data_IF_503033855448
#
_entry.id   IF_503033855448
#
_cell.length_a   1.000
_cell.length_b   1.000
_cell.length_c   1.000
_cell.angle_alpha   90.00
_cell.angle_beta   90.00
_cell.angle_gamma   90.00
#
_symmetry.space_group_name_H-M   'P 1'
#
loop_
_entity.id
_entity.type
_entity.pdbx_description
1 polymer ?
#
# COMPACT_ATOMS: atom_id res chain seq x y z
N UNK A 1 27.80 1.97 -8.78
CA UNK A 1 26.29 2.66 -8.97
C UNK A 1 27.19 4.40 -9.52
N UNK A 2 25.83 4.40 -10.23
CA UNK A 2 26.12 6.33 -10.22
C UNK A 2 25.56 6.87 -9.73
N UNK A 3 25.96 8.45 -9.93
CA UNK A 3 25.42 9.42 -8.93
C UNK A 3 23.82 9.61 -9.15
N UNK A 4 23.28 9.69 -10.73
CA UNK A 4 21.89 9.04 -10.83
C UNK A 4 21.23 8.38 -9.73
N UNK A 5 21.54 7.11 -9.62
CA UNK A 5 21.04 5.90 -9.32
C UNK A 5 21.15 6.31 -7.35
N UNK A 6 21.66 6.61 -6.87
CA UNK A 6 21.88 7.17 -5.41
C UNK A 6 21.30 7.93 -5.40
N UNK A 7 21.29 9.19 -5.79
CA UNK A 7 20.25 10.22 -5.83
C UNK A 7 18.68 9.63 -6.05
N UNK A 8 18.33 8.91 -6.72
CA UNK A 8 16.85 8.22 -7.14
C UNK A 8 16.50 7.07 -6.01
N UNK A 9 17.58 6.54 -5.03
CA UNK A 9 17.11 5.61 -3.97
C UNK A 9 17.00 6.53 -2.83
N UNK A 10 18.17 7.93 -3.10
CA UNK A 10 17.68 8.51 -1.54
C UNK A 10 16.32 9.56 -1.59
N UNK A 11 16.12 9.81 -2.96
CA UNK A 11 14.36 9.98 -2.99
C UNK A 11 13.94 9.15 -3.08
N UNK A 12 13.81 8.05 -2.96
CA UNK A 12 12.44 7.14 -3.00
C UNK A 12 12.84 6.55 -1.55
N UNK A 13 13.56 6.16 -1.16
CA UNK A 13 13.68 5.76 0.67
C UNK A 13 13.44 6.72 1.53
N UNK A 14 13.67 8.51 1.05
CA UNK A 14 13.02 9.54 1.75
C UNK A 14 11.49 10.06 1.59
N UNK A 15 10.89 9.60 0.79
CA UNK A 15 9.60 9.66 0.29
C UNK A 15 8.67 8.63 1.27
N UNK A 16 9.59 7.17 1.15
CA UNK A 16 8.75 5.69 1.82
C UNK A 16 9.21 6.19 3.41
N UNK A 17 9.95 6.80 4.16
CA UNK A 17 10.03 7.19 5.35
C UNK A 17 9.01 8.10 5.51
N UNK A 18 8.67 9.29 4.48
CA UNK A 18 7.69 10.46 5.17
C UNK A 18 6.45 9.62 5.05
N UNK A 19 6.36 8.59 4.08
CA UNK A 19 4.91 8.52 4.01
C UNK A 19 4.40 7.26 5.18
N UNK A 20 5.07 6.07 5.05
CA UNK A 20 4.78 4.95 5.82
C UNK A 20 5.63 5.14 7.21
N UNK A 21 6.91 4.94 7.39
CA UNK A 21 8.50 5.16 8.15
C UNK A 21 9.11 4.43 7.76
N UNK A 22 10.31 4.57 8.85
CA UNK A 22 11.58 4.21 8.48
C UNK A 22 11.77 2.49 8.33
N UNK A 23 10.86 1.51 9.15
CA UNK A 23 10.55 0.22 9.72
C UNK A 23 10.08 -0.49 7.96
N UNK A 24 9.15 0.22 7.03
CA UNK A 24 8.60 -0.05 6.15
C UNK A 24 9.51 0.20 5.26
N UNK A 25 10.40 1.52 5.33
CA UNK A 25 11.73 1.73 3.87
C UNK A 25 12.58 0.44 4.20
N UNK A 26 13.05 -0.14 5.71
CA UNK A 26 13.96 -1.09 5.57
C UNK A 26 13.38 -2.38 5.00
N UNK A 27 12.04 -2.41 4.91
CA UNK A 27 11.17 -3.94 4.38
C UNK A 27 11.72 -4.15 2.98
N UNK A 28 11.53 -2.95 2.43
CA UNK A 28 11.04 -2.63 1.28
C UNK A 28 12.12 -2.16 -0.04
N UNK A 29 13.15 -1.87 1.36
CA UNK A 29 14.68 -1.31 0.22
C UNK A 29 15.55 -1.89 0.64
N UNK A 30 15.77 -2.94 1.47
CA UNK A 30 16.73 -3.69 2.40
C UNK A 30 17.48 -3.99 1.28
N UNK A 31 17.83 -4.73 -0.06
CA UNK A 31 18.32 -5.04 -0.68
C UNK A 31 18.68 -4.15 -1.87
N UNK A 32 19.44 -3.12 -1.80
CA UNK A 32 19.13 -1.62 -2.40
C UNK A 32 19.93 -2.46 -4.10
N UNK A 33 20.57 -3.28 -3.97
CA UNK A 33 21.41 -3.59 -5.49
C UNK A 33 20.04 -4.47 -6.71
N UNK A 34 19.38 -4.62 -6.05
CA UNK A 34 18.26 -5.31 -6.52
C UNK A 34 17.33 -4.18 -7.19
N UNK A 35 17.31 -2.73 -6.42
CA UNK A 35 16.24 -1.69 -6.87
C UNK A 35 16.33 -0.71 -8.38
N UNK A 36 15.42 -0.68 -9.16
CA UNK A 36 15.81 -0.11 -10.46
C UNK A 36 14.69 0.61 -10.59
N UNK A 37 14.86 1.85 -10.84
CA UNK A 37 14.14 3.02 -11.57
C UNK A 37 13.47 2.97 -13.07
N UNK A 38 11.95 3.03 -12.84
CA UNK A 38 11.35 3.34 -14.43
C UNK A 38 11.00 4.62 -14.51
N UNK A 39 11.63 5.59 -15.62
CA UNK A 39 11.03 6.95 -15.77
C UNK A 39 9.92 7.40 -16.25
N UNK A 40 9.08 8.49 -16.50
CA UNK A 40 8.56 8.74 -17.43
C UNK A 40 9.05 9.38 -18.63
N UNK A 41 9.12 9.14 -19.69
CA UNK A 41 9.35 9.33 -20.98
C UNK A 41 9.10 10.69 -21.54
N UNK A 42 7.83 11.60 -20.82
CA UNK A 42 7.66 13.15 -21.00
C UNK A 42 8.52 13.78 -20.14
N UNK A 43 8.83 13.75 -18.54
CA UNK A 43 9.32 14.48 -17.67
C UNK A 43 10.40 13.98 -17.38
N UNK A 44 10.85 12.96 -17.46
CA UNK A 44 11.85 11.75 -16.84
C UNK A 44 12.44 11.96 -15.30
N UNK A 45 10.97 11.88 -14.86
CA UNK A 45 10.82 11.66 -13.54
C UNK A 45 10.73 10.38 -13.42
N UNK A 46 11.14 9.67 -11.90
CA UNK A 46 10.99 8.39 -11.26
C UNK A 46 9.19 8.58 -11.39
N UNK A 47 9.08 7.32 -12.28
CA UNK A 47 7.53 6.78 -11.64
C UNK A 47 7.35 5.69 -11.27
N UNK A 48 7.91 4.65 -11.79
CA UNK A 48 7.83 2.83 -10.79
C UNK A 48 9.19 2.99 -10.14
N UNK A 49 9.04 1.94 -8.95
CA UNK A 49 9.85 1.52 -8.20
C UNK A 49 9.99 -0.50 -8.94
N UNK A 50 11.19 -1.02 -9.24
CA UNK A 50 11.33 -2.33 -9.10
C UNK A 50 12.58 -2.93 -8.37
N UNK A 51 11.89 -3.97 -7.41
CA UNK A 51 13.00 -5.63 -6.97
C UNK A 51 13.07 -6.47 -8.27
N UNK A 52 14.04 -6.42 -8.45
CA UNK A 52 14.41 -7.35 -9.75
C UNK A 52 13.25 -6.91 -11.14
N UNK A 53 12.75 -7.90 -11.01
CA UNK A 53 11.41 -8.20 -12.25
C UNK A 53 10.17 -7.72 -11.24
N UNK A 54 9.61 -7.70 -10.27
CA UNK A 54 8.22 -7.33 -9.26
C UNK A 54 8.29 -5.71 -9.32
N UNK A 55 7.01 -4.85 -9.52
CA UNK A 55 6.74 -3.71 -9.15
C UNK A 55 6.51 -3.62 -7.80
N UNK A 56 7.69 -2.57 -6.90
CA UNK A 56 7.60 -2.14 -5.84
C UNK A 56 6.74 -1.54 -5.45
N UNK A 57 6.40 0.00 -6.06
CA UNK A 57 6.06 0.85 -5.61
C UNK A 57 5.90 1.76 -6.83
N UNK A 58 4.07 2.53 -7.21
CA UNK A 58 4.22 3.52 -7.80
C UNK A 58 3.92 5.08 -7.62
N UNK A 59 5.48 5.78 -8.08
CA UNK A 59 4.93 7.16 -7.19
C UNK A 59 4.33 8.03 -8.15
N UNK A 60 3.04 8.66 -7.70
CA UNK A 60 2.02 9.66 -8.32
C UNK A 60 2.53 10.79 -8.54
N UNK A 61 2.26 11.23 -9.59
CA UNK A 61 2.62 12.54 -10.26
C UNK A 61 2.13 13.30 -9.67
N UNK A 62 0.78 13.22 -8.91
CA UNK A 62 0.06 14.63 -8.32
C UNK A 62 0.38 14.74 -7.40
N UNK A 63 1.07 14.11 -6.40
CA UNK A 63 0.97 14.52 -5.02
C UNK A 63 2.38 13.59 -4.49
N UNK A 64 2.88 13.14 -5.43
CA UNK A 64 4.15 12.70 -5.40
C UNK A 64 4.56 11.86 -4.08
N UNK A 65 3.70 10.91 -3.71
CA UNK A 65 3.41 9.95 -2.93
C UNK A 65 3.38 8.54 -3.42
N UNK A 66 3.73 7.39 -3.25
CA UNK A 66 3.57 6.25 -3.60
C UNK A 66 2.10 5.52 -3.15
N UNK A 67 2.32 4.70 -4.43
CA UNK A 67 0.82 3.60 -3.76
C UNK A 67 1.57 2.08 -4.12
N UNK A 68 1.32 1.37 -3.40
CA UNK A 68 1.33 -0.27 -2.97
C UNK A 68 1.34 -0.35 -4.34
N UNK A 69 1.64 -1.65 -4.41
CA UNK A 69 1.47 -3.40 -4.92
C UNK A 69 1.03 -4.64 -4.53
N UNK A 70 0.93 -5.71 -5.23
CA UNK A 70 0.58 -6.66 -4.47
C UNK A 70 1.76 -7.29 -3.76
N UNK A 71 3.07 -7.21 -4.86
CA UNK A 71 4.20 -7.49 -4.11
C UNK A 71 5.02 -6.62 -3.06
N UNK A 72 4.49 -5.29 -2.78
CA UNK A 72 4.99 -4.58 -1.77
C UNK A 72 4.31 -4.98 -0.28
N UNK A 73 3.03 -5.15 -0.80
CA UNK A 73 1.86 -5.54 0.32
C UNK A 73 2.52 -6.70 1.01
N UNK A 74 2.60 -7.43 0.39
CA UNK A 74 2.64 -8.67 0.94
C UNK A 74 4.46 -8.90 2.13
N UNK A 75 5.12 -7.99 0.99
CA UNK A 75 6.15 -8.20 1.85
C UNK A 75 6.17 -7.06 3.16
N UNK A 76 5.33 -6.08 3.57
CA UNK A 76 5.02 -5.50 4.49
C UNK A 76 4.09 -6.33 5.77
N UNK A 77 3.36 -7.01 5.20
CA UNK A 77 2.39 -8.19 6.01
C UNK A 77 3.67 -9.21 6.32
N UNK A 78 4.35 -9.96 5.73
CA UNK A 78 4.84 -10.95 6.35
C UNK A 78 6.03 -10.02 6.88
N UNK A 79 6.51 -9.18 7.47
CA UNK A 79 7.64 -8.48 8.25
C UNK A 79 6.80 -7.75 8.87
N UNK A 80 6.00 -7.29 9.18
CA UNK A 80 4.96 -6.49 10.13
C UNK A 80 4.16 -7.15 11.30
N UNK A 81 3.91 -6.77 12.38
CA UNK A 81 2.61 -7.56 12.99
C UNK A 81 1.25 -6.69 12.79
N UNK A 82 -0.17 -7.30 12.66
CA UNK A 82 -0.87 -6.79 12.10
C UNK A 82 -1.54 -5.79 13.48
N UNK A 83 -1.79 -4.62 13.14
CA UNK A 83 -2.72 -4.22 12.34
C UNK A 83 -1.81 -3.40 11.60
N UNK A 84 -1.25 -3.14 11.55
CA UNK A 84 0.03 -1.91 10.55
C UNK A 84 0.35 -2.36 9.23
N UNK A 85 -0.66 -0.71 8.85
CA UNK A 85 -0.58 -0.65 7.75
C UNK A 85 -1.74 -1.34 6.83
N UNK A 86 -2.88 -2.00 8.05
CA UNK A 86 -4.09 -2.53 7.54
C UNK A 86 -5.32 -2.01 7.80
N UNK A 87 -6.60 -2.90 7.39
CA UNK A 87 -7.76 -3.30 7.83
C UNK A 87 -7.69 -4.71 8.19
N UNK A 88 -7.79 -5.08 8.88
CA UNK A 88 -8.88 -6.44 8.55
C UNK A 88 -10.16 -6.88 8.77
N UNK A 89 -10.84 -7.62 8.09
CA UNK A 89 -11.95 -7.12 7.63
C UNK A 89 -12.74 -8.97 8.28
N UNK A 90 -13.97 -8.92 8.17
CA UNK A 90 -14.94 -10.75 8.20
C UNK A 90 -13.90 -11.45 7.67
N UNK A 91 -14.04 -12.74 7.55
CA UNK A 91 -13.32 -13.27 6.69
C UNK A 91 -14.27 -13.71 5.77
N UNK A 92 -15.71 -13.63 5.94
CA UNK A 92 -16.74 -14.24 5.35
C UNK A 92 -17.22 -13.23 4.13
N UNK A 93 -16.67 -12.04 4.52
CA UNK A 93 -16.93 -11.14 3.35
C UNK A 93 -15.14 -10.84 2.07
N UNK A 94 -14.66 -11.49 2.40
CA UNK A 94 -13.14 -11.84 1.66
C UNK A 94 -13.62 -11.69 -0.27
N UNK A 95 -14.38 -12.61 -0.45
CA UNK A 95 -14.61 -12.88 -1.65
C UNK A 95 -15.11 -11.25 -2.54
N UNK A 96 -15.86 -10.48 -1.89
CA UNK A 96 -16.10 -9.20 -2.60
C UNK A 96 -14.87 -8.20 -2.24
N UNK A 97 -13.97 -8.82 -1.77
CA UNK A 97 -13.01 -7.50 -1.02
C UNK A 97 -11.95 -7.82 -2.25
N UNK A 98 -11.76 -9.04 -2.53
CA UNK A 98 -10.57 -9.72 -3.66
C UNK A 98 -11.03 -9.38 -5.00
N UNK A 99 -12.42 -9.76 -5.51
CA UNK A 99 -12.86 -8.73 -6.64
C UNK A 99 -13.21 -7.52 -6.92
N UNK A 100 -12.55 -6.60 -5.75
CA UNK A 100 -12.22 -5.15 -6.04
C UNK A 100 -13.30 -4.18 -5.34
N UNK A 101 -14.05 -4.87 -4.45
CA UNK A 101 -15.30 -4.17 -4.04
C UNK A 101 -14.47 -3.45 -2.57
N UNK A 102 -15.16 -2.45 -2.46
CA UNK A 102 -14.98 -1.26 -1.56
C UNK A 102 -15.06 -1.88 0.09
N UNK A 103 -14.65 -1.70 0.94
CA UNK A 103 -14.96 -1.92 2.79
C UNK A 103 -15.39 -1.06 2.71
N UNK A 104 -17.00 -1.43 3.37
CA UNK A 104 -17.80 -0.64 4.51
C UNK A 104 -17.14 -0.83 5.91
N UNK A 105 -17.07 0.48 6.68
CA UNK A 105 -17.02 0.15 8.10
C UNK A 105 -17.89 -1.01 8.97
N UNK A 106 -18.91 -1.50 8.59
CA UNK A 106 -19.02 -2.24 9.54
C UNK A 106 -18.57 -3.59 9.66
N UNK A 107 -17.72 -3.77 8.07
CA UNK A 107 -17.13 -5.41 8.09
C UNK A 107 -15.51 -5.28 8.69
N UNK A 108 -15.29 -3.90 9.16
CA UNK A 108 -13.93 -3.63 9.58
C UNK A 108 -13.87 -3.80 11.03
N UNK A 109 -13.05 -5.21 11.87
CA UNK A 109 -12.65 -5.94 12.96
C UNK A 109 -11.61 -4.76 13.72
N UNK A 110 -10.74 -4.53 12.80
CA UNK A 110 -9.83 -3.76 13.36
C UNK A 110 -8.85 -2.81 12.31
N UNK A 111 -8.15 -1.82 12.65
CA UNK A 111 -7.67 -1.14 11.69
C UNK A 111 -6.38 -0.35 12.36
N UNK A 112 -4.88 0.09 11.68
CA UNK A 112 -4.50 0.73 11.63
C UNK A 112 -4.87 2.18 12.18
N UNK A 113 -4.67 2.20 13.69
CA UNK A 113 -4.88 4.06 14.07
C UNK A 113 -4.39 4.83 13.48
N UNK A 114 -3.33 4.92 12.92
CA UNK A 114 -2.04 5.79 13.18
C UNK A 114 -2.66 6.25 11.65
N UNK A 115 -3.26 5.33 10.79
CA UNK A 115 -3.47 6.31 9.55
C UNK A 115 -4.62 7.19 9.57
N UNK A 116 -4.65 7.81 8.58
CA UNK A 116 -5.42 9.16 7.84
C UNK A 116 -6.08 8.83 6.81
N UNK A 117 -7.01 9.57 6.34
CA UNK A 117 -8.02 9.76 5.14
C UNK A 117 -6.98 9.57 4.24
N UNK A 118 -6.93 9.10 2.88
CA UNK A 118 -5.86 9.22 1.52
C UNK A 118 -4.75 8.52 1.73
N UNK A 119 -4.42 8.31 3.24
CA UNK A 119 -3.27 7.18 3.17
C UNK A 119 -3.52 5.83 2.90
N UNK A 120 -2.46 5.13 1.91
CA UNK A 120 -2.53 3.75 1.42
C UNK A 120 -2.83 2.71 2.74
N UNK A 121 -3.68 1.68 2.17
CA UNK A 121 -4.15 0.65 3.13
C UNK A 121 -3.76 -0.40 2.36
N UNK A 122 -3.88 -1.63 3.18
CA UNK A 122 -3.85 -3.08 3.15
C UNK A 122 -5.02 -3.89 3.43
N UNK A 123 -5.88 -4.83 2.80
CA UNK A 123 -7.10 -5.42 3.08
C UNK A 123 -6.77 -6.61 3.29
N UNK A 124 -6.92 -7.09 4.51
CA UNK A 124 -6.80 -8.29 4.87
C UNK A 124 -7.94 -9.32 5.82
N UNK A 125 -8.06 -10.51 5.91
CA UNK A 125 -9.07 -11.24 6.50
C UNK A 125 -8.59 -11.49 8.09
N UNK A 126 -8.96 -12.37 8.72
CA UNK A 126 -8.89 -12.77 10.16
C UNK A 126 -7.50 -13.65 9.95
N UNK A 127 -7.51 -14.25 9.34
CA UNK A 127 -6.06 -15.12 9.08
C UNK A 127 -4.79 -14.07 8.70
N UNK A 128 -4.74 -12.72 8.28
CA UNK A 128 -4.02 -11.96 7.78
C UNK A 128 -3.42 -12.39 6.82
N UNK A 129 -4.61 -12.95 5.64
CA UNK A 129 -4.43 -12.73 4.38
C UNK A 129 -4.63 -11.78 3.13
N UNK A 130 -3.62 -11.56 2.54
CA UNK A 130 -4.12 -10.02 1.62
C UNK A 130 -5.22 -10.15 0.64
N UNK A 131 -6.13 -9.34 0.82
CA UNK A 131 -7.24 -9.67 -0.41
C UNK A 131 -7.20 -8.14 -1.00
N UNK A 132 -6.66 -7.11 -1.12
CA UNK A 132 -6.91 -5.74 -1.66
C UNK A 132 -5.71 -4.69 -1.13
N UNK A 133 -5.84 -4.08 -2.27
CA UNK A 133 -4.99 -2.39 -1.54
C UNK A 133 -5.95 -1.54 -1.72
N UNK A 134 -5.52 -0.15 -1.41
CA UNK A 134 -6.56 1.03 -1.25
C UNK A 134 -5.89 2.07 -0.60
N UNK A 135 -6.91 2.75 -0.56
CA UNK A 135 -6.82 4.09 0.08
C UNK A 135 -7.83 4.08 1.59
N UNK A 136 -7.63 4.61 2.26
CA UNK A 136 -8.69 4.99 3.46
C UNK A 136 -9.08 6.91 3.29
N UNK A 137 -10.69 6.24 3.16
CA UNK A 137 -11.86 7.31 2.73
C UNK A 137 -11.77 7.50 4.18
N UNK A 138 -12.63 7.43 5.14
CA UNK A 138 -12.92 7.81 6.68
C UNK A 138 -11.60 8.07 7.26
N UNK A 139 -11.97 8.97 8.69
CA UNK A 139 -11.54 8.86 9.65
C UNK A 139 -11.39 8.07 10.64
N UNK A 140 -10.19 7.02 11.16
CA UNK A 140 -10.52 6.23 11.91
C UNK A 140 -11.71 5.88 13.28
N UNK A 141 -11.63 7.34 13.51
CA UNK A 141 -12.48 7.88 14.44
C UNK A 141 -13.95 7.46 14.24
N UNK A 142 -14.21 8.18 13.02
CA UNK A 142 -15.24 7.72 12.36
C UNK A 142 -16.17 6.60 11.89
N UNK A 143 -14.96 5.66 11.70
CA UNK A 143 -15.05 4.05 10.96
C UNK A 143 -15.49 3.42 12.54
N UNK A 144 -14.83 3.62 13.62
CA UNK A 144 -15.39 3.05 14.86
C UNK A 144 -16.40 3.47 15.65
N UNK A 145 -16.70 4.39 15.57
CA UNK A 145 -18.08 4.87 15.95
C UNK A 145 -19.32 4.91 15.06
N UNK A 146 -19.20 5.08 13.75
CA UNK A 146 -20.93 5.09 13.40
C UNK A 146 -21.30 3.59 12.27
N UNK A 147 -19.78 3.23 12.10
CA UNK A 147 -19.89 1.54 11.30
C UNK A 147 -20.93 1.91 9.81
N UNK A 148 -21.20 3.14 9.33
CA UNK A 148 -22.31 3.72 8.20
C UNK A 148 -20.93 3.77 7.09
N UNK A 149 -21.46 3.16 5.39
CA UNK A 149 -20.44 4.22 4.67
C UNK A 149 -19.12 3.25 4.52
N UNK A 150 -18.81 3.82 2.80
CA UNK A 150 -17.63 3.06 2.67
C UNK A 150 -16.07 3.73 3.63
N UNK A 151 -15.32 2.29 4.08
CA UNK A 151 -14.45 3.10 5.00
C UNK A 151 -13.02 2.97 3.86
N UNK A 152 -12.89 2.06 2.76
CA UNK A 152 -11.64 2.18 2.04
C UNK A 152 -12.30 1.90 0.82
N UNK A 153 -11.78 2.83 0.09
CA UNK A 153 -11.59 3.08 -1.54
C UNK A 153 -10.67 1.80 -2.01
N UNK A 154 -11.05 0.25 -2.69
CA UNK A 154 -10.25 -0.37 -2.80
C UNK A 154 -9.57 -0.52 -4.38
N UNK A 155 -8.76 -0.30 -4.61
CA UNK A 155 -8.16 0.83 -5.87
C UNK A 155 -7.66 -0.92 -6.82
N UNK A 156 -7.44 -2.30 -6.13
CA UNK A 156 -7.45 -2.88 -6.39
C UNK A 156 -7.63 -4.25 -5.68
N UNK A 157 -8.21 -5.62 -6.24
CA UNK A 157 -8.53 -6.73 -5.35
C UNK A 157 -7.44 -7.79 -5.98
N UNK A 158 -7.12 -8.80 -5.59
CA UNK A 158 -5.66 -9.63 -5.41
C UNK A 158 -6.54 -10.64 -6.89
N UNK A 159 -7.59 -11.08 -6.89
CA UNK A 159 -8.38 -11.73 -8.01
C UNK A 159 -8.92 -11.04 -9.07
N UNK A 160 -9.05 -9.62 -9.30
CA UNK A 160 -9.39 -8.79 -10.16
C UNK A 160 -8.50 -9.11 -11.42
N UNK A 161 -9.08 -9.61 -12.69
CA UNK A 161 -7.96 -9.68 -13.88
C UNK A 161 -7.44 -8.91 -14.25
N UNK A 162 -6.62 -9.28 -14.86
CA UNK A 162 -5.71 -7.72 -15.69
C UNK A 162 -6.52 -7.59 -16.61
N UNK A 163 -7.28 -6.84 -17.08
CA UNK A 163 -7.90 -6.14 -17.94
C UNK A 163 -6.80 -5.39 -18.74
#
# INVERSE_FOLDING_TARGET
>A
MSIEYLLGLRKVTAICDYQFDPEITDILFGNKEEIHFERSKNTNKIRYVYVKDNLLLTLRPTNGLFTLSFFSAQKIIDNTTPPKLRAIVLTEISDYIKKGRNVFCKHIIDIDENLRPMDEIMVVDQNDELLAIGRLKLPIAYIKTFKNGVAINVRKGINKSKD
#
